data_IF_569422655346
#
_entry.id   IF_569422655346
#
_cell.length_a   1.000
_cell.length_b   1.000
_cell.length_c   1.000
_cell.angle_alpha   90.00
_cell.angle_beta   90.00
_cell.angle_gamma   90.00
#
_symmetry.space_group_name_H-M   'P 1'
#
loop_
_entity.id
_entity.type
_entity.pdbx_description
1 polymer ?
#
# COMPACT_ATOMS: atom_id res chain seq x y z
N UNK A 1 -20.48 1.84 -2.93
CA UNK A 1 -19.67 1.98 -1.92
C UNK A 1 -18.87 3.54 -2.10
N UNK A 2 -19.10 4.37 -1.66
CA UNK A 2 -18.01 5.89 -1.77
C UNK A 2 -16.34 5.14 -1.02
N UNK A 3 -15.23 5.01 -2.19
CA UNK A 3 -14.34 4.69 -1.90
C UNK A 3 -13.87 6.74 -1.04
N UNK A 4 -13.25 6.37 -0.32
CA UNK A 4 -12.19 7.70 0.43
C UNK A 4 -11.28 8.30 -0.41
N UNK A 5 -11.39 8.51 -2.22
CA UNK A 5 -10.24 8.86 -2.73
C UNK A 5 -11.42 9.49 -3.54
N UNK A 6 -10.66 10.78 -4.36
CA UNK A 6 -11.40 11.51 -5.12
C UNK A 6 -10.74 11.66 -6.34
N UNK A 7 -11.20 11.46 -7.55
CA UNK A 7 -10.10 11.93 -8.42
C UNK A 7 -10.91 13.55 -9.05
N UNK A 8 -9.99 14.31 -9.39
CA UNK A 8 -9.92 15.49 -9.54
C UNK A 8 -9.91 16.08 -10.81
N UNK A 9 -10.58 16.33 -11.54
CA UNK A 9 -9.71 17.28 -13.49
C UNK A 9 -9.00 18.61 -13.04
N UNK A 10 -7.43 18.28 -13.19
CA UNK A 10 -6.89 19.21 -12.87
C UNK A 10 -6.44 19.90 -14.38
N UNK A 11 -5.39 21.49 -14.79
CA UNK A 11 -5.04 21.43 -15.90
C UNK A 11 -3.96 20.77 -16.40
N UNK A 12 -3.65 19.46 -15.63
CA UNK A 12 -2.59 18.78 -16.10
C UNK A 12 -3.05 17.41 -16.12
N UNK A 13 -4.35 17.08 -16.45
CA UNK A 13 -5.15 15.68 -15.99
C UNK A 13 -5.79 15.32 -14.79
N UNK A 14 -6.25 14.14 -14.35
CA UNK A 14 -6.80 14.20 -13.05
C UNK A 14 -5.48 13.80 -12.45
N UNK A 15 -5.77 14.48 -10.76
CA UNK A 15 -4.94 14.26 -9.84
C UNK A 15 -5.81 12.92 -8.42
N UNK A 16 -5.58 12.44 -7.68
CA UNK A 16 -6.22 11.47 -7.04
C UNK A 16 -6.23 12.44 -5.29
N UNK A 17 -6.80 12.65 -5.26
CA UNK A 17 -6.92 12.73 -3.62
C UNK A 17 -7.38 12.16 -2.49
N UNK A 18 -7.28 12.74 -1.15
CA UNK A 18 -7.25 12.06 -0.09
C UNK A 18 -8.30 13.07 1.11
N UNK A 19 -9.35 12.85 1.85
CA UNK A 19 -10.03 14.42 2.73
C UNK A 19 -8.80 13.64 3.92
N UNK A 20 -7.94 14.98 4.40
CA UNK A 20 -7.44 15.09 5.48
C UNK A 20 -7.55 14.81 6.62
N UNK A 21 -7.23 13.74 7.38
CA UNK A 21 -7.38 13.45 8.64
C UNK A 21 -7.08 14.42 9.67
N UNK A 22 -5.88 14.89 9.75
CA UNK A 22 -5.15 15.73 10.30
C UNK A 22 -5.20 17.54 9.89
N UNK A 23 -6.03 18.02 9.43
CA UNK A 23 -6.42 19.69 8.61
C UNK A 23 -5.15 20.32 9.31
N UNK A 24 -4.79 20.88 7.87
CA UNK A 24 -3.48 21.85 8.53
C UNK A 24 -1.97 21.32 8.34
N UNK A 25 -2.34 19.78 8.29
CA UNK A 25 -1.02 19.30 8.16
C UNK A 25 -0.76 18.13 6.91
N UNK A 26 0.71 18.35 6.50
CA UNK A 26 0.65 17.34 5.07
C UNK A 26 2.16 16.83 5.60
N UNK A 27 2.32 15.49 4.94
CA UNK A 27 3.01 14.36 5.63
C UNK A 27 4.39 14.13 4.92
N UNK A 28 4.14 15.11 3.80
CA UNK A 28 5.46 14.72 3.12
C UNK A 28 6.10 15.62 1.72
N UNK A 29 5.51 17.06 2.13
CA UNK A 29 5.34 18.12 1.04
C UNK A 29 4.55 17.80 0.62
N UNK A 30 3.31 17.11 0.31
CA UNK A 30 2.16 17.34 -0.39
C UNK A 30 1.06 18.41 -0.11
N UNK A 31 0.67 18.70 -1.48
CA UNK A 31 -0.57 20.01 -1.76
C UNK A 31 -1.38 19.82 -0.66
N UNK A 32 -1.76 20.33 0.09
CA UNK A 32 -3.27 20.83 0.47
C UNK A 32 -4.26 21.15 -0.39
N UNK A 33 -5.50 21.10 -0.47
CA UNK A 33 -6.39 22.24 -1.48
C UNK A 33 -8.23 21.51 -0.09
N UNK A 34 -8.71 22.68 -0.44
CA UNK A 34 -9.88 22.86 0.47
C UNK A 34 -11.02 23.38 -0.87
N UNK A 35 -11.89 22.30 -0.69
CA UNK A 35 -13.13 21.96 -1.40
C UNK A 35 -14.10 22.20 -0.48
N UNK A 36 -15.04 23.10 -1.04
CA UNK A 36 -16.43 22.89 0.16
C UNK A 36 -16.29 22.69 1.50
N UNK A 37 -15.32 23.81 2.08
CA UNK A 37 -14.75 23.60 3.62
C UNK A 37 -14.27 22.54 3.81
N UNK A 38 -13.98 21.62 3.22
CA UNK A 38 -12.84 20.15 3.71
C UNK A 38 -11.61 20.17 2.71
N UNK A 39 -10.49 19.93 3.53
CA UNK A 39 -9.72 19.78 3.20
C UNK A 39 -9.15 18.32 2.90
N UNK A 40 -8.20 18.57 1.70
CA UNK A 40 -7.71 17.18 0.91
C UNK A 40 -6.15 17.01 0.92
N UNK A 41 -5.87 16.19 0.93
CA UNK A 41 -4.55 15.98 0.48
C UNK A 41 -3.95 15.58 -1.30
N UNK A 42 -3.30 15.81 -2.03
CA UNK A 42 -3.17 15.49 -3.17
C UNK A 42 -2.04 14.34 -3.17
N UNK A 43 -2.54 13.44 -3.62
CA UNK A 43 -1.62 12.00 -3.95
C UNK A 43 -0.60 12.03 -5.11
N UNK A 44 0.31 11.88 -4.36
CA UNK A 44 1.53 12.27 -5.49
C UNK A 44 1.64 11.01 -6.04
N UNK A 45 1.90 10.58 -7.45
CA UNK A 45 2.02 9.51 -8.21
C UNK A 45 3.29 9.09 -7.99
N UNK A 46 4.11 10.16 -8.30
CA UNK A 46 5.79 9.80 -8.27
C UNK A 46 6.65 9.65 -6.81
N UNK A 47 5.28 9.79 -5.25
CA UNK A 47 6.04 9.35 -4.36
C UNK A 47 5.08 8.14 -3.80
N UNK A 48 4.11 7.55 -4.83
CA UNK A 48 3.40 6.14 -3.97
C UNK A 48 3.12 5.31 -5.33
N UNK A 49 3.38 4.11 -5.29
CA UNK A 49 2.89 3.26 -6.54
C UNK A 49 1.81 2.76 -6.22
N UNK A 50 0.44 2.97 -5.06
CA UNK A 50 -1.02 2.43 -5.60
C UNK A 50 -1.07 4.11 -6.18
N UNK A 51 -0.70 5.52 -5.97
CA UNK A 51 -1.12 6.31 -6.70
C UNK A 51 -0.63 6.18 -8.25
N UNK A 52 0.68 5.90 -8.22
CA UNK A 52 0.91 5.36 -10.02
C UNK A 52 -0.26 4.33 -10.50
N UNK A 53 -0.19 3.04 -9.73
CA UNK A 53 -1.28 1.96 -10.33
C UNK A 53 -2.66 2.55 -10.69
N UNK A 54 -3.06 3.35 -9.85
CA UNK A 54 -4.16 4.23 -10.17
C UNK A 54 -4.40 4.96 -11.41
N UNK A 55 -2.92 5.38 -11.67
CA UNK A 55 -3.04 6.53 -12.74
C UNK A 55 -2.92 5.28 -14.21
N UNK A 56 -2.69 4.24 -14.40
CA UNK A 56 -2.57 2.51 -14.95
C UNK A 56 -4.12 2.41 -14.67
N UNK A 57 -5.14 2.90 -14.55
CA UNK A 57 -5.95 1.86 -14.16
C UNK A 57 -6.22 0.84 -13.64
N UNK A 58 -5.35 0.48 -12.54
CA UNK A 58 -5.75 -0.23 -11.10
C UNK A 58 -6.74 0.49 -10.40
N UNK A 59 -8.14 -0.59 -10.08
CA UNK A 59 -9.12 0.36 -9.17
C UNK A 59 -8.58 0.04 -7.83
N UNK A 60 -8.67 1.22 -7.05
CA UNK A 60 -8.41 1.52 -5.29
C UNK A 60 -8.66 -0.02 -5.51
N UNK A 61 -7.82 -0.39 -4.03
CA UNK A 61 -8.49 -1.30 -3.17
C UNK A 61 -9.67 -1.72 -2.66
N UNK A 62 -10.66 -2.60 -2.21
CA UNK A 62 -11.29 -2.24 -1.57
C UNK A 62 -11.22 -2.02 -0.21
N UNK A 63 -11.33 -1.06 0.09
CA UNK A 63 -10.38 0.00 1.36
C UNK A 63 -12.12 0.55 1.88
N UNK A 64 -13.04 0.75 2.92
CA UNK A 64 -13.60 0.87 3.52
C UNK A 64 -13.21 1.81 4.95
N UNK A 65 -14.42 2.66 5.23
CA UNK A 65 -14.06 3.27 6.58
C UNK A 65 -14.27 2.33 7.76
N UNK A 66 -13.40 2.22 8.84
CA UNK A 66 -13.07 0.87 9.38
C UNK A 66 -12.61 -0.14 9.31
N UNK A 67 -11.79 0.08 7.97
CA UNK A 67 -11.39 -1.27 7.23
C UNK A 67 -9.45 -1.21 8.32
N UNK A 68 -9.32 -2.51 8.52
CA UNK A 68 -7.97 -3.11 9.13
C UNK A 68 -6.90 -3.20 7.32
N UNK A 69 -5.90 -2.72 7.83
CA UNK A 69 -4.92 -2.94 7.07
C UNK A 69 -3.85 -3.99 7.64
N UNK A 70 -2.95 -4.67 6.79
CA UNK A 70 -1.53 -4.69 7.50
C UNK A 70 -0.89 -4.07 6.10
N UNK A 71 0.20 -3.35 6.09
CA UNK A 71 1.29 -2.52 5.17
C UNK A 71 2.75 -3.10 5.65
N UNK A 72 3.31 -3.86 4.67
CA UNK A 72 4.22 -4.50 4.48
C UNK A 72 5.74 -3.35 4.01
N UNK A 73 6.63 -3.05 4.18
CA UNK A 73 7.19 -2.04 4.16
C UNK A 73 7.17 -0.72 4.23
N UNK A 74 6.35 -0.07 5.47
CA UNK A 74 5.74 1.16 5.36
C UNK A 74 6.40 2.36 5.40
N UNK A 75 8.40 2.32 5.16
CA UNK A 75 9.28 3.23 5.13
C UNK A 75 8.29 4.56 6.11
N UNK A 76 8.63 5.63 5.96
CA UNK A 76 7.99 7.15 6.82
C UNK A 76 7.13 7.60 6.44
N UNK A 77 5.80 6.32 6.06
CA UNK A 77 4.39 6.33 6.02
C UNK A 77 3.37 7.48 4.76
N UNK A 78 4.66 7.56 3.83
CA UNK A 78 3.93 8.53 2.61
C UNK A 78 2.55 7.59 2.26
N UNK A 79 2.81 6.70 1.65
CA UNK A 79 1.54 5.52 1.13
C UNK A 79 0.39 5.51 2.53
N UNK A 80 0.85 5.13 3.25
CA UNK A 80 0.29 4.84 4.93
C UNK A 80 -0.69 5.66 4.91
N UNK A 81 -0.05 6.79 5.20
CA UNK A 81 -0.77 8.32 5.38
C UNK A 81 -1.88 8.36 4.45
N UNK A 82 -1.87 8.12 3.49
CA UNK A 82 -3.14 8.27 2.70
C UNK A 82 -4.62 6.99 2.98
N UNK A 83 -3.50 5.84 3.14
CA UNK A 83 -4.27 4.89 3.75
C UNK A 83 -5.08 4.92 4.45
N UNK A 84 -4.23 5.79 5.39
CA UNK A 84 -5.11 6.59 6.97
C UNK A 84 -5.65 7.12 6.83
N UNK A 85 -5.72 7.85 5.71
CA UNK A 85 -7.32 8.99 5.44
C UNK A 85 -8.53 8.30 5.05
N UNK A 86 -8.05 7.50 3.89
CA UNK A 86 -9.11 6.50 3.31
C UNK A 86 -10.08 6.00 4.80
N UNK A 87 -9.11 4.76 5.42
CA UNK A 87 -9.90 4.30 6.62
C UNK A 87 -10.76 4.76 7.05
N UNK A 88 -10.21 6.08 7.63
CA UNK A 88 -10.99 7.17 8.39
C UNK A 88 -10.55 6.73 10.26
N UNK A 89 -10.92 7.59 11.26
CA UNK A 89 -10.02 7.16 12.81
C UNK A 89 -10.73 5.64 13.40
N UNK A 90 -11.61 5.18 12.43
CA UNK A 90 -12.22 4.08 13.33
C UNK A 90 -11.37 2.85 12.71
N UNK A 91 -10.55 2.63 11.69
CA UNK A 91 -9.69 1.74 10.90
C UNK A 91 -8.22 1.40 11.76
N UNK A 92 -7.34 0.48 11.28
CA UNK A 92 -6.60 0.61 11.79
C UNK A 92 -5.51 -0.32 10.93
N UNK A 93 -4.15 0.29 10.73
CA UNK A 93 -3.35 0.11 9.94
C UNK A 93 -1.82 -0.49 10.56
N UNK A 94 -1.68 -1.57 10.37
CA UNK A 94 -0.64 -2.00 11.16
C UNK A 94 0.69 -2.03 10.12
N UNK A 95 1.74 -1.03 10.57
CA UNK A 95 2.48 -0.34 9.52
C UNK A 95 3.98 -1.03 9.78
N UNK A 96 4.18 -2.10 9.01
CA UNK A 96 5.34 -3.04 9.31
C UNK A 96 6.49 -2.43 8.47
N UNK A 97 8.16 -1.85 9.41
CA UNK A 97 9.27 -1.39 9.01
C UNK A 97 10.11 -2.07 9.53
N UNK A 98 10.82 -2.79 8.80
CA UNK A 98 12.18 -2.97 9.33
C UNK A 98 13.78 -2.10 10.04
N UNK A 99 13.34 -1.10 8.91
CA UNK A 99 14.68 0.14 8.83
C UNK A 99 14.65 1.07 10.02
N UNK A 100 15.07 0.94 11.04
CA UNK A 100 15.58 1.82 11.96
C UNK A 100 15.17 3.76 11.98
N UNK A 101 16.04 4.02 10.76
CA UNK A 101 15.68 5.28 10.52
C UNK A 101 14.22 5.86 9.74
N UNK A 102 13.80 4.95 8.98
CA UNK A 102 12.15 5.49 8.38
C UNK A 102 11.07 4.60 9.11
N UNK A 103 11.43 4.23 10.00
CA UNK A 103 10.74 3.21 11.51
C UNK A 103 10.22 5.19 12.82
N UNK A 104 11.64 5.39 12.88
CA UNK A 104 11.33 6.49 13.38
C UNK A 104 10.20 7.82 13.08
N UNK A 105 10.58 7.82 11.60
CA UNK A 105 9.44 9.27 10.99
C UNK A 105 8.15 8.41 11.00
N UNK A 106 8.02 7.07 10.58
CA UNK A 106 6.25 6.33 10.58
C UNK A 106 5.93 6.80 12.12
N UNK A 107 6.93 6.24 13.44
CA UNK A 107 6.34 6.45 14.72
C UNK A 107 5.81 7.75 14.70
N UNK A 108 6.50 9.35 14.63
CA UNK A 108 6.34 10.45 14.41
C UNK A 108 4.88 11.11 13.76
N UNK A 109 4.72 10.47 12.43
CA UNK A 109 3.55 10.35 12.22
C UNK A 109 2.67 9.25 12.88
N UNK A 110 2.23 8.35 13.37
CA UNK A 110 1.66 7.80 14.34
C UNK A 110 1.11 8.58 15.53
N UNK A 111 1.93 9.20 15.99
CA UNK A 111 1.53 10.31 17.15
C UNK A 111 0.31 11.27 16.59
N UNK A 112 0.03 11.54 15.03
CA UNK A 112 -0.68 12.57 14.58
C UNK A 112 -1.84 11.58 14.53
N UNK A 113 -1.95 10.47 13.76
CA UNK A 113 -2.89 9.13 12.86
C UNK A 113 -2.50 8.15 14.32
N UNK A 114 -3.47 8.30 14.99
CA UNK A 114 -3.89 7.14 15.67
C UNK A 114 -4.18 5.58 15.53
N UNK A 115 -4.80 6.15 14.34
CA UNK A 115 -4.86 4.64 13.51
C UNK A 115 -4.20 4.08 12.18
N UNK A 116 -2.41 4.48 13.13
CA UNK A 116 -1.73 3.74 12.54
C UNK A 116 -0.98 3.12 14.16
N UNK A 117 -0.54 2.36 13.49
CA UNK A 117 0.34 0.94 14.93
C UNK A 117 1.57 0.73 13.68
N UNK A 118 2.47 1.64 13.95
CA UNK A 118 4.31 1.33 13.81
C UNK A 118 4.54 -0.04 14.42
N UNK A 119 4.91 -1.00 13.41
CA UNK A 119 5.85 -2.05 14.14
C UNK A 119 7.17 -2.43 13.40
N UNK A 120 7.86 -2.00 14.22
CA UNK A 120 9.33 -2.35 13.74
C UNK A 120 9.89 -4.32 13.56
N UNK A 121 9.87 -4.81 12.89
CA UNK A 121 9.88 -6.19 12.44
C UNK A 121 9.86 -6.36 10.69
N UNK A 122 10.91 -7.57 10.73
CA UNK A 122 10.85 -8.02 9.62
C UNK A 122 9.79 -8.88 9.34
N UNK A 123 9.15 -8.36 7.91
CA UNK A 123 7.95 -8.84 6.85
C UNK A 123 8.16 -10.26 6.38
N UNK A 124 9.45 -10.80 6.43
CA UNK A 124 9.63 -12.39 6.33
C UNK A 124 9.59 -12.80 7.33
N UNK A 125 9.23 -12.44 8.66
CA UNK A 125 8.77 -13.37 10.09
C UNK A 125 7.70 -12.91 9.92
N UNK A 126 6.16 -13.48 9.72
CA UNK A 126 5.04 -12.95 10.39
C UNK A 126 4.45 -13.10 12.01
N UNK A 127 5.14 -13.82 12.00
CA UNK A 127 4.81 -14.75 13.58
C UNK A 127 5.46 -13.75 14.66
N UNK A 128 6.15 -12.74 13.86
CA UNK A 128 6.88 -11.61 15.19
C UNK A 128 6.22 -10.87 15.94
N UNK A 129 5.18 -10.49 14.80
CA UNK A 129 4.09 -9.80 15.59
C UNK A 129 2.25 -10.10 15.28
N UNK A 130 2.46 -11.35 15.72
CA UNK A 130 0.97 -12.10 15.76
C UNK A 130 0.46 -11.91 17.10
N UNK A 131 1.05 -11.55 17.68
CA UNK A 131 0.58 -10.57 19.26
C UNK A 131 -0.60 -9.48 18.87
N UNK A 132 0.12 -8.71 17.86
CA UNK A 132 -0.65 -7.65 17.81
C UNK A 132 -1.58 -7.08 16.62
N UNK A 133 -1.34 -8.09 15.82
CA UNK A 133 -2.17 -8.19 14.01
C UNK A 133 -3.36 -9.07 14.38
N UNK A 134 -4.58 -8.53 14.47
CA UNK A 134 -5.94 -9.40 13.75
C UNK A 134 -5.97 -9.54 12.27
N UNK A 135 -6.68 -10.19 12.16
CA UNK A 135 -7.87 -10.71 10.20
C UNK A 135 -7.87 -9.05 9.95
N UNK A 136 -7.29 -8.92 8.84
CA UNK A 136 -7.02 -7.81 7.77
C UNK A 136 -8.07 -7.68 6.87
N UNK A 137 -8.55 -6.54 6.33
CA UNK A 137 -9.16 -6.42 5.26
C UNK A 137 -8.39 -5.92 3.58
N UNK A 138 -7.28 -5.91 4.16
CA UNK A 138 -6.41 -5.66 2.85
C UNK A 138 -4.79 -5.88 3.31
N UNK A 139 -4.35 -6.47 2.72
CA UNK A 139 -2.75 -6.96 2.84
C UNK A 139 -2.09 -5.58 2.15
N UNK A 140 -1.24 -4.88 1.72
CA UNK A 140 -0.67 -3.65 1.00
C UNK A 140 1.15 -4.29 1.33
N UNK A 141 1.67 -4.64 0.20
CA UNK A 141 3.27 -4.75 -0.06
C UNK A 141 3.78 -3.84 -0.65
N UNK A 142 4.93 -3.32 -0.31
CA UNK A 142 5.85 -2.17 -0.77
C UNK A 142 7.21 -2.50 -0.40
N UNK A 143 8.11 -3.75 0.07
CA UNK A 143 9.26 -4.11 0.46
C UNK A 143 10.02 -4.48 -1.39
N UNK A 144 11.13 -4.03 -1.18
CA UNK A 144 12.19 -4.35 -1.97
C UNK A 144 13.49 -5.88 -1.93
N UNK A 145 12.88 -6.42 -1.22
CA UNK A 145 13.17 -8.06 -0.97
C UNK A 145 13.35 -9.41 -2.26
N UNK A 146 14.10 -9.59 -2.54
CA UNK A 146 14.10 -10.90 -3.89
C UNK A 146 13.23 -12.11 -3.53
N UNK A 147 12.89 -11.57 -2.50
CA UNK A 147 11.33 -13.09 -2.75
C UNK A 147 9.90 -12.28 -1.92
N UNK A 148 10.27 -11.37 -2.77
CA UNK A 148 8.90 -10.41 -2.36
C UNK A 148 7.25 -10.73 -2.60
N UNK A 149 7.60 -12.38 -3.46
CA UNK A 149 5.52 -12.70 -3.25
C UNK A 149 5.54 -13.76 -2.58
N UNK A 150 6.84 -14.19 -2.22
CA UNK A 150 6.80 -15.43 -1.07
C UNK A 150 6.44 -14.50 0.15
N UNK A 151 6.78 -13.88 0.93
CA UNK A 151 6.81 -13.40 2.33
C UNK A 151 5.42 -12.62 2.25
N UNK A 152 4.86 -11.66 0.50
CA UNK A 152 3.43 -11.25 0.62
C UNK A 152 2.77 -12.45 1.43
N UNK A 153 2.84 -13.38 -0.06
CA UNK A 153 1.57 -15.19 0.39
C UNK A 153 1.90 -15.38 1.89
N UNK A 154 2.92 -15.43 2.86
CA UNK A 154 3.13 -15.73 4.59
C UNK A 154 2.53 -14.83 4.95
N UNK A 155 2.14 -13.73 5.01
CA UNK A 155 1.34 -13.14 5.48
C UNK A 155 -0.32 -13.17 5.19
N UNK A 156 -0.15 -12.89 3.77
CA UNK A 156 -1.60 -13.57 3.58
C UNK A 156 -2.33 -14.65 4.13
N UNK A 157 -1.61 -15.79 3.95
CA UNK A 157 -1.82 -17.43 4.62
C UNK A 157 -2.15 -17.27 6.16
N UNK A 158 -1.72 -16.06 6.80
CA UNK A 158 -1.52 -15.62 8.72
C UNK A 158 -2.41 -14.68 8.75
N UNK A 159 -2.70 -13.68 7.56
CA UNK A 159 -3.75 -12.43 8.49
C UNK A 159 -4.79 -11.88 7.73
N UNK A 160 -4.69 -12.58 6.28
CA UNK A 160 -5.48 -12.07 5.26
C UNK A 160 -7.13 -12.89 5.27
N UNK A 161 -7.76 -11.88 5.26
CA UNK A 161 -9.42 -12.54 5.76
C UNK A 161 -9.87 -13.36 4.30
N UNK A 162 -10.34 -14.24 3.97
CA UNK A 162 -11.10 -14.75 2.65
C UNK A 162 -11.67 -13.63 1.78
N UNK A 163 -11.52 -13.71 0.72
CA UNK A 163 -12.34 -13.16 -0.06
C UNK A 163 -11.71 -11.94 -0.12
N UNK A 164 -10.76 -11.11 0.87
CA UNK A 164 -10.40 -10.20 1.06
C UNK A 164 -9.05 -9.64 -0.23
N UNK A 165 -8.23 -8.40 -0.46
CA UNK A 165 -7.79 -7.90 -1.55
C UNK A 165 -6.32 -8.08 -0.84
N UNK A 166 -5.37 -8.20 -2.15
CA UNK A 166 -4.10 -7.94 -1.57
C UNK A 166 -3.29 -7.07 -3.14
N UNK A 167 -2.63 -5.84 -2.37
CA UNK A 167 -2.08 -5.22 -3.15
C UNK A 167 -0.21 -4.83 -2.97
N UNK A 168 0.66 -5.25 -3.86
CA UNK A 168 1.60 -5.47 -3.89
C UNK A 168 2.52 -4.67 -5.26
N UNK A 169 3.22 -4.16 -5.09
CA UNK A 169 5.04 -3.88 -5.97
C UNK A 169 5.87 -4.32 -5.60
N UNK A 170 5.90 -4.89 -6.97
CA UNK A 170 7.15 -5.67 -7.16
C UNK A 170 7.92 -5.33 -8.19
N UNK A 171 9.00 -5.11 -7.37
CA UNK A 171 10.28 -4.26 -7.75
C UNK A 171 11.10 -5.63 -8.53
N UNK A 172 11.03 -5.63 -9.71
CA UNK A 172 11.57 -7.10 -10.28
C UNK A 172 13.54 -7.12 -10.33
N UNK A 173 13.57 -5.89 -9.99
CA UNK A 173 15.38 -5.83 -10.05
C UNK A 173 15.98 -5.53 -8.46
N UNK A 174 15.13 -6.07 -7.72
CA UNK A 174 15.62 -6.83 -6.75
C UNK A 174 15.49 -7.91 -6.45
N UNK A 175 14.89 -8.79 -7.29
CA UNK A 175 14.83 -10.36 -7.96
C UNK A 175 15.56 -10.59 -8.37
N UNK A 176 16.23 -10.14 -9.56
CA UNK A 176 17.43 -10.43 -10.55
C UNK A 176 17.89 -8.98 -10.63
N UNK A 177 19.24 -8.65 -11.38
CA UNK A 177 19.51 -7.87 -11.86
C UNK A 177 20.24 -8.29 -13.42
N UNK A 178 19.60 -9.90 -13.76
CA UNK A 178 20.44 -10.62 -15.19
C UNK A 178 19.48 -10.69 -15.84
N UNK A 179 18.25 -11.30 -14.85
CA UNK A 179 17.25 -11.60 -15.76
C UNK A 179 16.40 -10.73 -16.37
N UNK A 180 15.57 -10.67 -17.24
CA UNK A 180 14.33 -10.31 -18.23
C UNK A 180 13.60 -9.80 -17.27
N UNK A 181 12.95 -8.16 -17.14
CA UNK A 181 12.04 -7.73 -16.58
C UNK A 181 10.49 -8.39 -16.72
N UNK A 182 10.10 -9.00 -17.79
CA UNK A 182 9.18 -9.57 -18.12
C UNK A 182 8.91 -10.84 -17.57
N UNK A 183 10.09 -11.47 -17.53
CA UNK A 183 10.10 -13.11 -16.99
C UNK A 183 10.14 -13.28 -16.02
N UNK A 184 10.76 -12.26 -15.30
CA UNK A 184 10.91 -11.86 -13.42
C UNK A 184 9.46 -12.01 -13.36
N UNK A 185 8.61 -10.69 -13.41
CA UNK A 185 7.47 -10.60 -13.37
C UNK A 185 6.27 -11.74 -13.70
N UNK A 186 6.09 -12.37 -14.22
CA UNK A 186 5.81 -13.15 -14.48
C UNK A 186 5.69 -14.81 -13.82
N UNK A 187 7.13 -14.53 -13.51
CA UNK A 187 7.29 -15.77 -12.53
C UNK A 187 6.37 -15.29 -11.11
N UNK A 188 6.75 -13.98 -10.59
CA UNK A 188 5.84 -13.25 -9.42
C UNK A 188 4.32 -13.52 -9.40
N UNK A 189 3.76 -13.53 -10.82
CA UNK A 189 2.26 -13.24 -10.93
C UNK A 189 1.81 -14.78 -10.56
N UNK A 190 2.80 -15.88 -11.14
CA UNK A 190 2.44 -17.59 -11.32
C UNK A 190 2.67 -17.68 -10.21
N UNK A 191 3.48 -17.29 -9.06
CA UNK A 191 3.90 -17.46 -7.47
C UNK A 191 2.28 -17.01 -6.51
N UNK A 192 2.41 -15.76 -7.14
CA UNK A 192 0.69 -15.56 -5.93
C UNK A 192 -0.47 -16.17 -6.77
N UNK A 193 -0.55 -16.67 -7.92
CA UNK A 193 -1.66 -17.60 -8.66
C UNK A 193 -1.70 -19.19 -7.83
N UNK A 194 -0.38 -19.61 -8.34
CA UNK A 194 -0.50 -20.63 -7.83
C UNK A 194 -0.84 -21.00 -6.13
N UNK A 195 -0.53 -19.86 -5.25
CA UNK A 195 -0.61 -20.10 -4.06
C UNK A 195 -1.65 -19.38 -3.28
N UNK A 196 -2.67 -19.47 -4.23
CA UNK A 196 -4.34 -18.96 -3.74
C UNK A 196 -4.42 -17.54 -3.68
N UNK A 197 -3.97 -16.20 -4.57
CA UNK A 197 -4.31 -15.28 -5.12
C UNK A 197 -4.97 -15.57 -6.80
N UNK A 198 -6.24 -14.83 -6.69
CA UNK A 198 -6.59 -14.62 -8.26
C UNK A 198 -6.59 -13.09 -8.40
N UNK A 199 -5.56 -13.29 -9.31
CA UNK A 199 -5.49 -11.87 -10.15
C UNK A 199 -7.02 -11.03 -10.57
N UNK A 200 -6.64 -9.81 -9.87
CA UNK A 200 -7.55 -9.03 -10.31
C UNK A 200 -7.09 -7.89 -11.42
N UNK A 201 -5.99 -7.36 -11.56
CA UNK A 201 -5.22 -6.72 -12.63
C UNK A 201 -3.88 -6.82 -12.17
N UNK A 202 -2.88 -6.35 -13.13
CA UNK A 202 -1.61 -6.27 -13.15
C UNK A 202 -1.39 -4.97 -13.91
N UNK A 203 -0.48 -3.87 -13.12
CA UNK A 203 -0.04 -3.12 -14.24
C UNK A 203 1.59 -3.36 -14.21
N UNK A 204 2.38 -2.65 -15.40
CA UNK A 204 3.59 -2.05 -15.67
C UNK A 204 3.36 -0.20 -14.58
N UNK A 205 4.06 0.11 -14.27
CA UNK A 205 4.20 1.17 -13.54
C UNK A 205 5.62 2.12 -13.56
N UNK A 206 6.28 1.17 -14.37
CA UNK A 206 7.41 2.23 -14.65
C UNK A 206 8.11 3.33 -15.18
N UNK A 207 7.37 3.50 -15.53
CA UNK A 207 7.08 4.94 -16.10
C UNK A 207 7.08 6.19 -14.88
N UNK A 208 6.88 5.60 -13.77
CA UNK A 208 7.41 6.36 -12.43
C UNK A 208 7.95 6.13 -11.46
N UNK A 209 8.03 4.67 -11.30
CA UNK A 209 8.95 3.86 -10.33
C UNK A 209 9.73 2.67 -11.15
N UNK A 210 10.97 3.01 -11.65
CA UNK A 210 11.29 2.25 -12.64
C UNK A 210 11.66 0.97 -12.21
N UNK A 211 11.12 0.10 -13.18
CA UNK A 211 11.46 -1.72 -13.14
C UNK A 211 10.49 -2.18 -12.04
N UNK A 212 9.10 -1.23 -12.09
CA UNK A 212 7.88 -1.61 -11.22
C UNK A 212 6.47 -2.33 -11.62
N UNK A 213 6.07 -3.31 -10.93
CA UNK A 213 4.58 -3.49 -11.47
C UNK A 213 4.16 -3.23 -10.23
N UNK A 214 2.18 -3.46 -10.41
CA UNK A 214 1.52 -3.37 -9.56
C UNK A 214 0.86 -4.37 -9.47
N UNK A 215 0.35 -5.18 -8.52
CA UNK A 215 -0.54 -6.49 -8.59
C UNK A 215 -1.73 -6.01 -7.54
N UNK A 216 -2.73 -6.28 -7.89
CA UNK A 216 -3.86 -6.77 -7.40
C UNK A 216 -4.73 -7.66 -7.74
N UNK A 217 -4.66 -8.45 -6.65
CA UNK A 217 -5.81 -9.96 -6.49
C UNK A 217 -6.45 -10.16 -5.13
N UNK A 218 -7.32 -11.15 -5.45
CA UNK A 218 -8.52 -11.35 -4.15
C UNK A 218 -7.86 -12.58 -3.58
N UNK A 219 -8.01 -13.05 -2.20
CA UNK A 219 -7.32 -14.09 -1.69
C UNK A 219 -8.10 -15.39 -1.58
N UNK A 220 -8.25 -16.31 -1.88
CA UNK A 220 -9.56 -17.13 -1.74
C UNK A 220 -9.31 -18.67 -1.11
N UNK A 221 -8.24 -18.50 -0.01
CA UNK A 221 -8.19 -19.39 1.18
C UNK A 221 -8.62 -18.98 2.52
#
# INVERSE_FOLDING_TARGET
MMTNVWSLKGLKGYMYVTKNLTPNYNVYGERLINIDNVEYRVWEHKKSKLASAMTQHIKVPSIKEGSNILYLGASSGTTVSHISDMIGPNGTIYAIEFSPRPARDLYNLSKMRENIIPIIADARKPQEYAEIVDGVDLLFSDVAQPDQSSLFIKNAEMYLKKDAQGFIAIKTRSISQREKINKIFQNELKNLEDNGFKTIKSVDISRFHRAHYAYLGQWNK
#
